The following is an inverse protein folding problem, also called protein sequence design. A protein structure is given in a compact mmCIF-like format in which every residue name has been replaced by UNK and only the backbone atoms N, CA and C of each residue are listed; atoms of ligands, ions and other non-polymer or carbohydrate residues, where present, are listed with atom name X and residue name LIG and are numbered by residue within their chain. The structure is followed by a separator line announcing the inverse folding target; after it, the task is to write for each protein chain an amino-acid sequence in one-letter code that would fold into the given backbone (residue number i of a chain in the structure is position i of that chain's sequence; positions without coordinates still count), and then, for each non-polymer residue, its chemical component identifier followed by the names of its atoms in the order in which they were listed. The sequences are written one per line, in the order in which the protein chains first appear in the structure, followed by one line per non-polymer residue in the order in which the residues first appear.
data_IF_192457447346
#
_entry.id   IF_192457447346
#
_cell.length_a   1.000
_cell.length_b   1.000
_cell.length_c   1.000
_cell.angle_alpha   90.00
_cell.angle_beta   90.00
_cell.angle_gamma   90.00
#
_symmetry.space_group_name_H-M   'P 1'
#
loop_
_entity.id
_entity.type
_entity.pdbx_description
1 polymer ?
#
# COMPACT_ATOMS: atom_id res chain seq x y z
N UNK A 1 -40.10 -20.63 -9.51
CA UNK A 1 -39.11 -19.53 -9.20
C UNK A 1 -38.18 -20.18 -9.19
N UNK A 2 -36.98 -20.84 -10.32
CA UNK A 2 -35.80 -21.31 -9.81
C UNK A 2 -34.86 -20.48 -9.13
N UNK A 3 -34.04 -21.01 -8.12
CA UNK A 3 -33.26 -20.59 -7.25
C UNK A 3 -32.29 -20.16 -8.05
N UNK A 4 -31.72 -19.46 -8.46
CA UNK A 4 -30.55 -18.51 -9.17
C UNK A 4 -29.05 -19.04 -8.24
N UNK A 5 -28.22 -20.09 -9.11
CA UNK A 5 -27.44 -20.80 -8.50
C UNK A 5 -26.31 -18.99 -8.56
N UNK A 6 -25.59 -19.06 -7.34
CA UNK A 6 -24.50 -18.16 -7.72
C UNK A 6 -23.06 -18.85 -7.01
N UNK A 7 -21.81 -18.33 -7.72
CA UNK A 7 -20.82 -18.99 -7.44
C UNK A 7 -20.40 -18.73 -6.44
N UNK A 8 -19.59 -19.97 -5.39
CA UNK A 8 -19.29 -20.15 -4.14
C UNK A 8 -18.23 -19.37 -3.97
N UNK A 9 -17.25 -18.82 -4.73
CA UNK A 9 -15.81 -17.97 -5.04
C UNK A 9 -16.28 -16.92 -4.34
N UNK A 10 -17.17 -16.03 -5.85
CA UNK A 10 -17.18 -14.62 -6.24
C UNK A 10 -18.64 -14.41 -5.79
N UNK A 11 -19.77 -14.88 -5.42
CA UNK A 11 -21.10 -14.26 -5.49
C UNK A 11 -21.68 -14.58 -6.82
N UNK A 12 -21.16 -14.31 -8.17
CA UNK A 12 -21.76 -13.99 -9.35
C UNK A 12 -22.98 -14.98 -9.61
N UNK A 13 -23.82 -14.65 -10.02
CA UNK A 13 -24.59 -15.38 -10.52
C UNK A 13 -24.75 -16.16 -12.14
N UNK A 14 -25.01 -17.55 -12.16
CA UNK A 14 -24.81 -18.12 -13.17
C UNK A 14 -25.30 -18.02 -14.29
N UNK A 15 -24.73 -17.62 -15.36
CA UNK A 15 -24.94 -16.75 -16.73
C UNK A 15 -24.86 -17.68 -17.87
N UNK A 16 -24.70 -19.05 -17.92
CA UNK A 16 -23.91 -19.96 -18.46
C UNK A 16 -24.64 -21.35 -18.50
N UNK A 17 -24.71 -21.81 -19.39
CA UNK A 17 -24.94 -23.60 -18.54
C UNK A 17 -24.17 -24.72 -18.84
N UNK A 18 -22.78 -23.46 -17.97
CA UNK A 18 -21.15 -24.32 -17.40
C UNK A 18 -21.25 -24.62 -16.78
N UNK A 19 -20.21 -25.16 -15.78
CA UNK A 19 -20.12 -25.75 -14.32
C UNK A 19 -18.90 -24.74 -13.61
N UNK A 20 -17.94 -23.98 -14.65
CA UNK A 20 -17.19 -22.91 -14.55
C UNK A 20 -17.95 -21.59 -14.22
N UNK A 21 -17.14 -20.81 -13.26
CA UNK A 21 -18.14 -19.27 -12.99
C UNK A 21 -17.55 -18.21 -14.67
N UNK A 22 -18.22 -17.45 -15.08
CA UNK A 22 -17.31 -16.61 -15.94
C UNK A 22 -16.93 -15.55 -15.17
N UNK A 23 -17.03 -15.19 -14.28
CA UNK A 23 -16.68 -14.22 -13.04
C UNK A 23 -15.09 -14.29 -12.82
N UNK A 24 -14.82 -15.57 -11.92
CA UNK A 24 -13.57 -15.34 -11.56
C UNK A 24 -12.51 -16.83 -11.74
N UNK A 25 -13.18 -16.98 -12.41
CA UNK A 25 -12.54 -18.52 -13.77
C UNK A 25 -12.56 -19.64 -12.70
N UNK A 26 -13.53 -19.67 -11.40
CA UNK A 26 -13.50 -21.10 -10.79
C UNK A 26 -13.77 -22.01 -11.75
N UNK A 27 -13.32 -23.09 -11.34
CA UNK A 27 -13.98 -24.55 -12.29
C UNK A 27 -14.70 -25.17 -11.33
N UNK A 28 -15.58 -25.71 -11.85
CA UNK A 28 -16.76 -26.40 -10.96
C UNK A 28 -17.77 -25.51 -9.94
N UNK A 29 -18.06 -24.11 -10.54
CA UNK A 29 -18.36 -23.60 -8.93
C UNK A 29 -20.05 -23.67 -9.37
N UNK A 30 -20.74 -24.41 -10.35
CA UNK A 30 -21.78 -24.91 -10.20
C UNK A 30 -22.02 -26.52 -9.92
N UNK A 31 -21.52 -26.99 -9.33
CA UNK A 31 -21.34 -28.81 -8.93
C UNK A 31 -21.77 -28.62 -7.87
N UNK A 32 -23.06 -29.22 -7.94
CA UNK A 32 -23.72 -29.23 -6.75
C UNK A 32 -24.30 -30.89 -6.01
N UNK A 33 -23.60 -31.96 -6.53
CA UNK A 33 -23.45 -33.46 -6.19
C UNK A 33 -21.94 -34.04 -7.04
N UNK A 34 -21.84 -34.96 -5.36
CA UNK A 34 -20.16 -35.45 -5.08
C UNK A 34 -20.96 -36.83 -4.72
N UNK A 35 -19.34 -37.69 -5.30
CA UNK A 35 -19.78 -38.71 -5.46
C UNK A 35 -19.72 -39.20 -3.46
N UNK A 36 -19.23 -38.20 -2.98
CA UNK A 36 -19.00 -38.81 -1.37
C UNK A 36 -18.37 -37.53 -1.43
N UNK A 37 -18.23 -37.76 0.22
CA UNK A 37 -17.87 -36.78 1.56
C UNK A 37 -16.41 -36.07 1.44
N UNK A 38 -15.49 -37.11 0.93
CA UNK A 38 -14.30 -36.53 0.41
C UNK A 38 -14.11 -35.84 -1.13
N UNK A 39 -14.58 -35.95 -1.61
CA UNK A 39 -14.51 -35.04 -2.93
C UNK A 39 -15.66 -33.86 -2.32
N UNK A 40 -16.62 -33.91 -1.71
CA UNK A 40 -16.95 -32.55 -1.34
C UNK A 40 -16.10 -31.52 -0.17
N UNK A 41 -15.07 -32.08 0.49
CA UNK A 41 -14.22 -31.70 1.27
C UNK A 41 -13.13 -31.15 0.69
N UNK A 42 -12.59 -31.52 -0.33
CA UNK A 42 -11.70 -31.44 -1.43
C UNK A 42 -12.34 -30.04 -2.40
N UNK A 43 -13.50 -30.27 -2.61
CA UNK A 43 -13.92 -29.20 -3.31
C UNK A 43 -14.01 -27.87 -1.97
N UNK A 44 -14.57 -28.06 -1.35
CA UNK A 44 -15.01 -27.26 0.00
C UNK A 44 -13.32 -26.15 0.15
N UNK A 45 -12.17 -27.09 0.28
CA UNK A 45 -10.83 -26.57 0.34
C UNK A 45 -10.91 -26.21 -0.80
N UNK A 46 -10.77 -26.14 -1.79
CA UNK A 46 -10.75 -25.23 -3.19
C UNK A 46 -11.25 -24.48 -3.19
N UNK A 47 -12.83 -24.05 -2.96
CA UNK A 47 -13.49 -22.28 -2.62
C UNK A 47 -13.09 -21.94 -1.53
N UNK A 48 -12.30 -22.20 -0.41
CA UNK A 48 -11.61 -21.32 0.43
C UNK A 48 -10.28 -21.00 -0.19
N UNK A 49 -10.02 -21.48 -0.83
CA UNK A 49 -8.21 -21.20 -1.03
C UNK A 49 -8.45 -20.09 -2.39
N UNK A 50 -9.67 -20.24 -3.25
CA UNK A 50 -10.00 -19.68 -4.62
C UNK A 50 -10.33 -18.09 -3.86
N UNK A 51 -11.50 -18.24 -3.00
CA UNK A 51 -11.70 -17.16 -2.17
C UNK A 51 -10.62 -16.35 -1.26
N UNK A 52 -9.66 -17.16 -0.87
CA UNK A 52 -8.14 -16.32 -0.08
C UNK A 52 -7.59 -15.70 -1.40
N UNK A 53 -8.02 -15.99 -2.18
CA UNK A 53 -6.81 -15.89 -3.79
C UNK A 53 -7.85 -14.54 -4.04
N UNK A 54 -8.94 -14.42 -4.36
CA UNK A 54 -9.52 -13.11 -4.36
C UNK A 54 -9.42 -12.01 -3.73
N UNK A 55 -9.62 -12.29 -2.48
CA UNK A 55 -9.28 -11.89 -1.11
C UNK A 55 -7.74 -10.53 -1.32
N UNK A 56 -6.66 -11.65 -1.66
CA UNK A 56 -5.76 -11.31 -1.64
C UNK A 56 -5.53 -10.13 -2.60
N UNK A 57 -5.83 -10.50 -3.85
CA UNK A 57 -5.86 -9.90 -4.86
C UNK A 57 -6.55 -8.41 -4.49
N UNK A 58 -7.54 -8.45 -4.05
CA UNK A 58 -7.96 -7.17 -3.57
C UNK A 58 -7.96 -5.93 -2.68
N UNK A 59 -6.53 -7.29 -1.89
CA UNK A 59 -6.08 -6.47 -0.90
C UNK A 59 -4.71 -5.89 -1.18
N UNK A 60 -4.34 -6.22 -2.23
CA UNK A 60 -2.95 -5.46 -3.04
C UNK A 60 -3.97 -4.48 -3.72
N UNK A 61 -4.55 -4.81 -4.35
CA UNK A 61 -5.32 -3.26 -5.35
C UNK A 61 -5.36 -2.44 -4.81
N UNK A 62 -6.22 -2.76 -3.48
CA UNK A 62 -6.98 -1.65 -1.90
C UNK A 62 -5.43 -0.48 -1.90
N UNK A 63 -4.50 -1.55 -1.33
CA UNK A 63 -3.26 -1.12 -0.87
C UNK A 63 -2.43 -0.05 -2.00
N UNK A 64 -2.60 -0.46 -2.98
CA UNK A 64 -2.32 0.51 -4.25
C UNK A 64 -2.64 1.79 -4.37
N UNK A 65 -4.01 1.79 -4.28
CA UNK A 65 -5.14 2.78 -3.83
C UNK A 65 -5.81 3.85 -3.09
N UNK A 66 -4.92 3.00 -1.93
CA UNK A 66 -5.12 3.69 -0.77
C UNK A 66 -4.12 4.40 -0.09
N UNK A 67 -3.94 5.64 0.13
CA UNK A 67 -2.56 6.69 1.34
C UNK A 67 -3.30 7.31 1.85
N UNK A 68 -2.79 7.53 3.16
CA UNK A 68 -2.49 7.83 4.71
C UNK A 68 -1.13 8.79 4.44
N UNK A 69 -1.15 9.78 5.11
CA UNK A 69 -0.22 10.82 4.57
C UNK A 69 -0.57 12.01 6.31
N UNK A 70 0.75 12.40 7.46
CA UNK A 70 0.03 13.13 8.23
C UNK A 70 -1.02 14.34 7.66
N UNK A 71 -0.68 14.77 6.42
CA UNK A 71 -1.98 16.29 6.29
C UNK A 71 -3.11 15.35 5.33
N UNK A 72 -2.96 14.38 4.96
CA UNK A 72 -4.35 13.87 4.18
C UNK A 72 -4.44 11.98 4.14
N UNK A 73 -5.90 11.76 3.69
CA UNK A 73 -6.06 10.19 3.34
C UNK A 73 -6.52 10.70 1.66
N UNK A 74 -6.31 9.51 0.73
CA UNK A 74 -6.12 9.34 -0.36
C UNK A 74 -6.75 7.67 -1.00
N UNK A 75 -7.94 8.36 -1.98
CA UNK A 75 -8.43 6.93 -2.15
C UNK A 75 -8.99 7.23 -3.55
N UNK A 76 -8.16 6.25 -4.50
CA UNK A 76 -8.19 6.47 -5.83
C UNK A 76 -9.27 4.96 -6.66
N UNK A 77 -9.90 5.21 -7.39
CA UNK A 77 -11.10 4.65 -7.85
C UNK A 77 -11.04 4.84 -9.41
N UNK A 78 -12.24 5.59 -9.95
CA UNK A 78 -11.86 6.46 -11.67
C UNK A 78 -11.13 7.64 -11.61
N UNK A 79 -11.26 8.65 -10.00
CA UNK A 79 -11.31 9.47 -9.82
C UNK A 79 -10.28 9.37 -8.16
N UNK A 80 -9.30 10.26 -8.49
CA UNK A 80 -8.38 10.21 -6.39
C UNK A 80 -9.42 10.93 -5.92
N UNK A 81 -9.93 10.89 -4.88
CA UNK A 81 -10.53 11.00 -3.60
C UNK A 81 -9.61 11.51 -2.38
N UNK A 82 -9.73 12.60 -2.27
CA UNK A 82 -8.85 13.36 -1.13
C UNK A 82 -9.31 13.90 0.13
N UNK A 83 -8.60 13.46 1.24
CA UNK A 83 -9.01 13.92 2.50
C UNK A 83 -7.79 14.97 3.18
N UNK A 84 -8.32 16.00 3.21
CA UNK A 84 -7.19 17.01 4.08
C UNK A 84 -7.98 16.92 5.58
N UNK A 85 -6.28 17.05 5.58
CA UNK A 85 -6.86 16.77 7.93
C UNK A 85 -7.28 18.14 8.12
N UNK A 86 -7.89 19.15 7.35
CA UNK A 86 -8.58 20.01 8.31
C UNK A 86 -10.18 19.72 8.20
N UNK A 87 -9.90 18.90 7.11
CA UNK A 87 -11.44 18.14 6.59
C UNK A 87 -12.47 18.36 5.30
N UNK A 88 -11.68 19.30 4.85
CA UNK A 88 -11.97 19.51 3.51
C UNK A 88 -11.72 18.08 2.38
N UNK A 89 -12.29 18.02 1.47
CA UNK A 89 -12.52 17.21 0.81
C UNK A 89 -12.46 17.52 -1.34
N UNK A 90 -11.97 16.67 -1.38
CA UNK A 90 -11.69 16.88 -2.78
C UNK A 90 -11.54 15.85 -4.02
N UNK A 91 -11.58 16.19 -5.64
CA UNK A 91 -11.66 15.16 -6.09
C UNK A 91 -10.65 15.96 -7.40
N UNK A 92 -10.18 14.73 -7.93
CA UNK A 92 -8.86 14.72 -9.22
C UNK A 92 -9.18 13.79 -10.20
N UNK A 93 -9.46 13.96 -11.06
CA UNK A 93 -9.76 13.07 -12.20
C UNK A 93 -8.30 12.88 -13.06
N UNK A 94 -8.56 11.89 -13.82
CA UNK A 94 -7.23 11.50 -14.75
C UNK A 94 -6.22 10.75 -14.15
N UNK A 95 -6.26 10.58 -12.64
CA UNK A 95 -5.08 10.38 -11.62
C UNK A 95 -4.90 8.89 -12.12
N UNK A 96 -3.27 8.77 -11.95
CA UNK A 96 -2.75 7.16 -11.87
C UNK A 96 -2.15 6.60 -10.55
N UNK A 97 -1.65 7.73 -9.87
CA UNK A 97 -0.81 7.50 -8.89
C UNK A 97 -0.57 8.42 -7.54
N UNK A 98 -0.39 8.53 -6.50
CA UNK A 98 -0.41 9.42 -5.73
C UNK A 98 0.67 9.64 -4.64
N UNK A 99 1.78 10.22 -4.40
CA UNK A 99 2.51 10.34 -3.21
C UNK A 99 2.51 11.17 -2.22
N UNK A 100 2.24 10.98 -0.87
CA UNK A 100 2.46 12.86 -0.58
C UNK A 100 3.83 12.76 0.87
N UNK A 101 4.33 13.78 1.24
CA UNK A 101 5.21 14.09 2.31
C UNK A 101 4.42 15.12 3.07
N UNK A 102 5.05 15.72 4.02
CA UNK A 102 4.59 16.72 5.21
C UNK A 102 3.77 17.74 5.07
N UNK A 103 4.16 17.79 3.88
CA UNK A 103 4.22 19.75 3.26
C UNK A 103 3.67 19.91 1.58
N UNK A 104 3.76 18.51 0.88
CA UNK A 104 3.57 18.26 -0.16
C UNK A 104 2.90 17.30 -0.49
N UNK A 105 2.09 17.20 -2.20
CA UNK A 105 1.52 15.86 -2.31
C UNK A 105 1.82 15.63 -3.88
N UNK A 106 2.03 15.04 -4.24
CA UNK A 106 2.17 14.58 -5.87
C UNK A 106 0.82 13.94 -6.40
N UNK A 107 0.62 14.40 -7.58
CA UNK A 107 -0.49 13.61 -8.28
C UNK A 107 0.03 13.47 -9.67
N UNK A 108 0.05 12.13 -9.91
CA UNK A 108 0.30 11.55 -11.02
C UNK A 108 -0.64 11.21 -12.27
N UNK A 109 -0.64 11.60 -13.22
CA UNK A 109 -2.08 11.66 -14.48
C UNK A 109 -1.18 10.57 -14.84
N UNK A 110 -2.51 9.86 -15.31
CA UNK A 110 -2.89 9.07 -16.71
C UNK A 110 -1.87 9.59 -18.22
N UNK A 111 -1.98 10.31 -17.85
CA UNK A 111 -0.77 10.69 -19.48
C UNK A 111 0.83 11.35 -19.14
N UNK A 112 0.74 10.96 -18.05
CA UNK A 112 2.22 10.86 -17.83
C UNK A 112 2.66 12.07 -17.06
N UNK A 113 2.19 12.77 -16.69
CA UNK A 113 2.42 14.01 -16.40
C UNK A 113 2.30 14.15 -14.93
N UNK A 114 3.35 14.83 -14.08
CA UNK A 114 3.00 14.86 -12.83
C UNK A 114 2.73 16.56 -12.11
N UNK A 115 1.92 16.53 -11.12
CA UNK A 115 1.99 18.25 -10.56
C UNK A 115 1.86 17.76 -8.92
N UNK A 116 2.38 18.84 -8.71
CA UNK A 116 2.82 19.25 -7.34
C UNK A 116 1.88 19.91 -6.59
N UNK A 117 1.19 19.72 -5.14
CA UNK A 117 0.91 20.66 -4.83
C UNK A 117 0.81 20.92 -3.08
N UNK A 118 0.92 21.29 -2.18
CA UNK A 118 0.92 21.77 -1.26
C UNK A 118 1.69 23.75 -0.86
N UNK A 119 2.14 23.56 -0.17
CA UNK A 119 2.99 25.03 0.49
C UNK A 119 3.97 25.14 -0.15
N UNK A 120 4.96 24.63 -0.26
CA UNK A 120 6.35 24.55 0.34
C UNK A 120 7.29 24.26 -1.16
N UNK A 121 7.75 25.40 -1.84
CA UNK A 121 8.67 25.28 -3.00
C UNK A 121 10.28 25.88 -2.56
N UNK A 122 10.34 25.86 -1.45
CA UNK A 122 11.48 26.51 -0.90
C UNK A 122 12.86 26.35 -1.53
N UNK A 123 13.22 25.08 -2.34
CA UNK A 123 13.85 24.14 -3.00
C UNK A 123 13.52 23.86 -4.48
N UNK A 124 12.51 24.31 -5.09
CA UNK A 124 12.28 23.50 -6.40
C UNK A 124 11.82 22.50 -6.40
N UNK A 125 11.06 21.56 -5.38
CA UNK A 125 10.39 20.46 -5.27
C UNK A 125 8.98 20.47 -6.26
N UNK A 126 8.88 21.43 -6.24
CA UNK A 126 7.25 21.53 -6.99
C UNK A 126 7.43 21.37 -8.65
N UNK A 127 9.06 21.76 -8.86
CA UNK A 127 9.00 22.35 -10.12
C UNK A 127 9.24 20.69 -11.11
N UNK A 128 8.05 20.36 -11.44
CA UNK A 128 7.88 19.21 -12.23
C UNK A 128 6.83 19.35 -13.74
N UNK A 129 6.79 20.76 -14.04
CA UNK A 129 6.05 20.75 -15.47
C UNK A 129 6.70 20.26 -16.61
N UNK A 130 7.70 20.00 -16.59
CA UNK A 130 8.75 20.01 -17.57
C UNK A 130 8.81 17.70 -18.03
N UNK A 131 7.75 17.59 -16.93
CA UNK A 131 8.29 15.96 -16.86
C UNK A 131 7.31 15.59 -17.57
N UNK A 132 7.35 13.78 -18.00
CA UNK A 132 6.58 13.43 -19.22
C UNK A 132 7.05 12.23 -19.19
N UNK A 133 5.98 10.55 -19.46
CA UNK A 133 6.10 9.55 -19.82
C UNK A 133 6.03 8.98 -17.84
N UNK A 134 6.10 9.71 -16.83
CA UNK A 134 5.89 8.91 -15.77
C UNK A 134 5.44 7.97 -14.98
N UNK A 135 5.70 6.98 -14.60
CA UNK A 135 4.85 5.75 -14.16
C UNK A 135 4.93 5.83 -12.31
N UNK A 136 6.00 6.44 -11.48
CA UNK A 136 5.75 6.28 -10.34
C UNK A 136 6.29 7.71 -9.34
N UNK A 137 5.73 8.13 -8.73
CA UNK A 137 6.53 9.14 -7.99
C UNK A 137 6.15 9.27 -6.52
N UNK A 138 7.48 9.92 -6.09
CA UNK A 138 7.72 10.05 -4.33
C UNK A 138 8.05 12.07 -4.26
N UNK A 139 6.88 11.88 -3.51
CA UNK A 139 6.71 13.18 -2.74
C UNK A 139 7.94 12.55 -1.38
N UNK A 140 8.59 13.72 -1.66
CA UNK A 140 9.79 13.89 -0.36
C UNK A 140 9.88 15.17 0.38
N UNK A 141 10.37 15.44 1.85
CA UNK A 141 10.32 17.03 2.42
C UNK A 141 11.01 17.91 1.56
N UNK A 142 11.89 17.80 0.73
CA UNK A 142 12.52 18.51 -0.23
C UNK A 142 12.92 18.72 -1.30
N UNK A 143 12.69 17.38 -1.90
CA UNK A 143 12.52 17.01 -3.46
C UNK A 143 11.48 15.55 -3.76
N UNK A 144 11.53 16.26 -5.05
CA UNK A 144 11.02 15.17 -5.38
C UNK A 144 11.29 14.32 -6.55
N UNK A 145 10.65 12.91 -6.28
CA UNK A 145 11.43 12.14 -7.60
C UNK A 145 10.28 11.45 -8.31
N UNK A 146 10.46 11.17 -9.17
CA UNK A 146 9.52 10.42 -10.30
C UNK A 146 11.12 8.58 -11.30
N UNK A 147 9.99 8.21 -11.25
CA UNK A 147 10.32 7.01 -12.42
C UNK A 147 9.41 6.73 -13.89
N UNK A 148 10.63 7.63 -15.18
CA UNK A 148 10.11 7.26 -16.61
C UNK A 148 9.90 6.09 -16.84
N UNK A 149 8.88 6.13 -17.99
CA UNK A 149 8.31 4.61 -18.35
C UNK A 149 9.58 3.93 -18.99
N UNK A 150 10.68 4.52 -18.91
CA UNK A 150 11.81 3.98 -19.28
C UNK A 150 12.66 2.71 -18.38
N UNK A 151 12.49 3.70 -16.89
CA UNK A 151 12.71 3.07 -15.56
C UNK A 151 13.63 3.82 -15.16
N UNK A 152 14.02 5.14 -15.75
CA UNK A 152 14.80 6.11 -15.16
C UNK A 152 14.23 7.40 -14.21
N UNK A 153 15.27 7.05 -13.53
CA UNK A 153 15.16 9.04 -12.33
C UNK A 153 15.37 10.01 -12.85
N UNK A 154 14.05 10.78 -12.60
CA UNK A 154 14.15 11.90 -12.79
C UNK A 154 13.92 12.72 -11.40
N UNK A 155 14.40 14.12 -11.02
CA UNK A 155 14.25 15.04 -9.72
C UNK A 155 13.81 15.98 -9.92
N UNK A 156 13.24 16.75 -8.95
CA UNK A 156 13.04 18.24 -8.34
C UNK A 156 13.34 18.48 -7.31
N UNK A 157 13.90 19.85 -6.88
CA UNK A 157 14.46 19.91 -5.41
C UNK A 157 15.80 19.57 -5.12
N UNK A 158 16.10 19.43 -3.60
CA UNK A 158 17.25 19.00 -3.60
C UNK A 158 17.26 17.69 -3.61
N UNK A 159 17.96 16.96 -4.46
CA UNK A 159 17.90 15.49 -4.55
C UNK A 159 19.09 15.08 -4.77
N UNK A 160 19.55 13.88 -4.53
CA UNK A 160 20.60 12.94 -4.32
C UNK A 160 21.13 12.66 -5.83
N UNK A 161 22.18 13.33 -6.08
CA UNK A 161 22.38 13.10 -7.75
C UNK A 161 22.82 11.40 -8.19
N UNK A 162 23.47 10.50 -7.00
CA UNK A 162 23.61 9.34 -7.18
C UNK A 162 22.44 8.73 -7.22
N UNK A 163 21.20 9.04 -6.89
CA UNK A 163 19.72 8.18 -7.48
C UNK A 163 19.24 8.48 -8.88
N UNK A 164 20.20 9.41 -9.81
CA UNK A 164 19.61 9.78 -10.92
C UNK A 164 20.71 8.58 -11.96
N UNK A 165 21.00 8.14 -11.23
CA UNK A 165 21.85 6.95 -12.30
C UNK A 165 21.07 6.02 -12.45
N UNK A 166 20.16 6.03 -11.32
CA UNK A 166 19.66 4.26 -11.29
C UNK A 166 19.02 4.18 -12.51
N UNK A 167 18.60 3.13 -13.13
CA UNK A 167 18.33 2.37 -14.02
C UNK A 167 17.41 0.98 -13.49
N UNK A 168 16.19 1.03 -14.96
CA UNK A 168 15.13 -0.35 -14.85
C UNK A 168 14.59 0.27 -12.93
N UNK A 169 14.84 1.21 -12.60
CA UNK A 169 13.21 1.16 -11.05
C UNK A 169 11.74 1.13 -11.53
N UNK A 170 11.16 0.74 -10.16
CA UNK A 170 9.91 -0.06 -10.25
C UNK A 170 9.54 1.00 -9.31
N UNK A 171 9.92 1.35 -8.20
CA UNK A 171 9.49 2.61 -7.06
C UNK A 171 10.55 3.22 -6.04
N UNK A 172 10.05 4.06 -5.69
CA UNK A 172 11.48 4.59 -4.39
C UNK A 172 10.49 5.14 -3.34
N UNK A 173 11.39 4.85 -2.74
CA UNK A 173 11.04 5.08 -1.16
C UNK A 173 11.95 6.48 -0.40
N UNK A 174 11.62 7.19 0.41
CA UNK A 174 12.05 8.23 1.59
C UNK A 174 12.52 6.94 2.89
N UNK A 175 13.44 7.23 3.06
CA UNK A 175 13.81 7.37 4.40
C UNK A 175 14.12 8.80 5.31
N UNK A 176 14.69 8.95 6.08
CA UNK A 176 15.15 10.04 7.13
C UNK A 176 16.28 10.95 5.98
N UNK A 177 16.86 10.18 5.56
CA UNK A 177 18.33 10.77 5.30
C UNK A 177 18.64 9.74 4.09
N UNK A 178 18.02 8.81 3.19
CA UNK A 178 18.50 7.79 2.72
C UNK A 178 17.20 7.97 1.36
N UNK A 179 17.54 7.68 0.16
CA UNK A 179 16.03 6.85 -0.63
C UNK A 179 16.86 5.65 -1.10
N UNK A 180 15.49 4.89 -1.00
CA UNK A 180 15.59 3.01 -1.42
C UNK A 180 14.72 3.11 -2.56
N UNK A 181 15.61 2.31 -3.49
CA UNK A 181 14.93 2.03 -5.04
C UNK A 181 14.40 0.45 -4.84
N UNK A 182 13.48 -0.04 -5.40
CA UNK A 182 13.15 -1.41 -5.65
C UNK A 182 13.10 -1.19 -7.65
N UNK A 183 13.64 -1.99 -8.16
CA UNK A 183 13.74 -2.37 -9.66
C UNK A 183 13.23 -3.33 -9.98
N UNK A 184 12.87 -3.51 -11.19
CA UNK A 184 11.47 -4.21 -11.70
C UNK A 184 12.49 -5.63 -11.55
N UNK A 185 13.28 -6.33 -11.40
CA UNK A 185 14.08 -7.08 -11.41
C UNK A 185 14.08 -7.39 -9.35
N UNK A 186 13.47 -6.73 -8.42
CA UNK A 186 13.28 -7.37 -7.10
C UNK A 186 14.66 -7.18 -6.58
N UNK A 187 15.33 -6.07 -7.35
CA UNK A 187 16.67 -5.82 -6.79
C UNK A 187 16.33 -4.47 -5.89
N UNK A 188 16.94 -4.27 -4.50
CA UNK A 188 17.22 -3.24 -3.91
C UNK A 188 18.62 -2.36 -3.70
N UNK A 189 18.14 -1.22 -3.99
CA UNK A 189 19.39 -0.24 -4.51
C UNK A 189 19.25 1.21 -2.76
N UNK A 190 20.23 1.67 -2.34
CA UNK A 190 20.03 2.61 -1.43
C UNK A 190 21.53 3.67 -1.46
N UNK A 191 20.66 4.54 -1.14
CA UNK A 191 21.22 6.38 -1.50
C UNK A 191 21.61 7.02 -0.08
N UNK A 192 22.04 7.57 0.56
CA UNK A 192 22.25 7.92 1.47
C UNK A 192 22.46 7.22 2.49
N UNK A 193 22.69 5.84 2.69
CA UNK A 193 23.30 4.80 3.64
C UNK A 193 24.52 5.17 3.37
N UNK A 194 25.64 4.29 4.46
CA UNK A 194 26.29 3.23 4.93
C UNK A 194 27.02 1.77 3.69
N UNK A 195 28.44 2.11 3.82
CA UNK A 195 28.37 0.62 3.09
C UNK A 195 27.65 -0.37 3.26
N UNK A 196 27.72 -0.75 4.59
CA UNK A 196 27.25 -1.88 5.68
C UNK A 196 25.65 -2.51 5.35
N UNK A 197 25.14 -1.06 5.18
CA UNK A 197 23.43 -1.11 4.62
C UNK A 197 23.74 -1.35 3.31
N UNK A 198 24.42 -1.04 2.18
CA UNK A 198 24.30 -1.72 0.76
C UNK A 198 24.95 -3.09 0.64
N UNK A 199 25.60 -3.62 1.34
CA UNK A 199 26.32 -4.79 1.39
C UNK A 199 24.75 -5.82 1.63
N UNK A 200 24.44 -5.60 2.89
CA UNK A 200 23.10 -6.06 3.09
C UNK A 200 21.78 -6.56 2.49
N UNK A 201 21.45 -5.18 1.87
CA UNK A 201 20.63 -5.09 0.45
C UNK A 201 21.26 -5.88 -0.43
N UNK A 202 22.91 -6.04 -0.88
CA UNK A 202 22.81 -6.94 -2.06
C UNK A 202 22.77 -8.11 -1.97
N UNK A 203 22.19 -9.08 -0.70
CA UNK A 203 22.08 -10.32 -0.20
C UNK A 203 20.31 -10.36 -0.83
N UNK A 204 19.83 -9.63 -0.73
CA UNK A 204 18.60 -9.19 -0.89
C UNK A 204 17.98 -10.04 -2.46
N UNK A 205 16.57 -10.71 -2.60
CA UNK A 205 16.57 -11.18 -4.17
C UNK A 205 15.22 -11.33 -3.76
N UNK A 206 14.30 -11.22 -5.28
CA UNK A 206 12.92 -11.38 -5.18
C UNK A 206 11.80 -10.64 -4.49
N UNK A 207 12.20 -9.58 -4.18
CA UNK A 207 11.77 -8.65 -3.65
C UNK A 207 10.49 -7.51 -4.28
N UNK A 208 9.24 -7.69 -3.90
CA UNK A 208 7.98 -7.24 -4.46
C UNK A 208 7.70 -5.91 -3.51
N UNK A 209 7.89 -5.79 -2.70
CA UNK A 209 7.64 -4.67 -1.67
C UNK A 209 8.38 -4.02 -0.66
N UNK A 210 8.67 -2.51 -0.40
CA UNK A 210 9.59 -2.44 0.82
C UNK A 210 8.85 -1.27 1.27
N UNK A 211 9.38 -1.29 2.80
CA UNK A 211 9.19 -0.07 3.49
C UNK A 211 9.58 0.39 4.42
N UNK A 212 10.07 1.90 4.68
CA UNK A 212 11.44 2.52 5.48
C UNK A 212 10.83 3.28 6.76
N UNK A 213 11.22 2.49 7.55
CA UNK A 213 11.15 3.40 8.86
C UNK A 213 12.31 4.08 9.81
N UNK A 214 12.49 5.21 9.59
CA UNK A 214 13.31 5.73 9.98
C UNK A 214 14.69 5.44 8.96
N UNK A 215 15.89 5.14 9.60
CA UNK A 215 17.31 4.55 8.96
C UNK A 215 16.83 2.99 8.70
N UNK A 216 15.47 1.96 9.16
CA UNK A 216 15.63 1.08 8.90
C UNK A 216 14.86 0.65 7.69
N UNK A 217 15.19 -0.66 7.24
CA UNK A 217 14.51 -0.90 5.69
C UNK A 217 14.32 -2.61 5.74
N UNK A 218 12.70 -2.68 5.63
CA UNK A 218 12.19 -3.66 5.60
C UNK A 218 11.58 -4.31 3.59
N UNK A 219 11.55 -5.18 3.53
CA UNK A 219 11.52 -5.93 2.57
C UNK A 219 10.93 -7.28 2.22
N UNK A 220 9.40 -7.18 1.23
CA UNK A 220 8.75 -8.40 1.18
C UNK A 220 9.10 -8.92 0.19
N UNK A 221 9.50 -10.76 0.11
CA UNK A 221 10.03 -11.19 -1.06
C UNK A 221 8.60 -12.08 -1.79
N UNK A 222 8.48 -12.53 -2.54
CA UNK A 222 7.76 -13.16 -3.07
C UNK A 222 6.99 -14.00 -2.50
N UNK A 223 7.58 -15.02 -1.72
CA UNK A 223 7.11 -15.95 -0.69
C UNK A 223 6.35 -15.32 0.56
N UNK A 224 6.50 -14.01 0.74
CA UNK A 224 5.54 -13.46 1.65
C UNK A 224 6.33 -13.50 2.85
N UNK A 225 7.71 -13.96 3.01
CA UNK A 225 8.33 -13.71 3.92
C UNK A 225 8.89 -12.24 4.06
N UNK A 226 10.13 -11.53 5.01
CA UNK A 226 10.10 -10.46 5.12
C UNK A 226 11.85 -10.17 5.91
N UNK A 227 12.28 -9.79 4.97
CA UNK A 227 13.81 -9.15 5.03
C UNK A 227 14.09 -8.09 5.83
N UNK A 228 15.24 -8.08 6.87
CA UNK A 228 15.42 -6.50 7.42
C UNK A 228 16.75 -5.76 7.40
N UNK A 229 17.10 -4.71 7.10
CA UNK A 229 18.00 -4.22 6.99
C UNK A 229 18.13 -2.81 7.81
N UNK A 230 19.40 -2.83 8.85
CA UNK A 230 19.35 -1.60 9.47
C UNK A 230 19.94 -2.10 10.56
N UNK A 231 20.18 -1.20 12.19
CA UNK A 231 20.95 -1.59 13.58
C UNK A 231 19.92 -2.29 13.82
N UNK A 232 20.40 -3.25 15.24
CA UNK A 232 19.72 -3.79 16.23
C UNK A 232 18.58 -3.02 16.75
N UNK A 233 17.24 -3.03 16.45
CA UNK A 233 16.12 -3.03 17.21
C UNK A 233 14.85 -3.65 17.60
N UNK A 234 14.33 -3.44 17.76
CA UNK A 234 12.59 -3.97 18.41
C UNK A 234 12.33 -4.22 16.53
N UNK A 235 12.07 -3.41 15.64
CA UNK A 235 11.43 -3.64 14.45
C UNK A 235 12.35 -4.67 13.30
N UNK A 236 13.33 -5.22 13.91
CA UNK A 236 13.83 -6.67 13.08
C UNK A 236 12.68 -7.76 13.34
N UNK A 237 11.97 -7.81 14.30
CA UNK A 237 11.15 -8.58 14.34
C UNK A 237 10.40 -9.28 13.52
N UNK A 238 10.05 -8.23 12.36
CA UNK A 238 9.52 -8.04 10.77
C UNK A 238 10.29 -9.45 10.27
N UNK A 239 11.46 -9.53 10.50
CA UNK A 239 12.22 -11.21 9.87
C UNK A 239 11.50 -12.61 10.36
N UNK A 240 10.83 -12.33 11.71
CA UNK A 240 9.86 -13.42 11.56
C UNK A 240 8.47 -13.35 11.14
N UNK A 241 8.26 -12.51 10.57
CA UNK A 241 6.68 -12.89 9.56
C UNK A 241 6.78 -13.52 8.89
N UNK A 242 5.41 -13.53 8.13
CA UNK A 242 5.22 -15.05 7.30
C UNK A 242 3.58 -14.30 6.87
N UNK A 243 3.88 -14.50 5.28
CA UNK A 243 2.43 -14.78 4.45
C UNK A 243 1.99 -13.57 4.55
N UNK A 244 2.74 -12.04 4.85
CA UNK A 244 2.51 -10.58 4.31
C UNK A 244 2.53 -10.56 2.63
N UNK A 245 1.73 -9.85 2.82
CA UNK A 245 0.94 -9.12 1.40
C UNK A 245 0.54 -7.85 1.21
N UNK A 246 1.05 -7.23 2.06
CA UNK A 246 1.66 -5.44 2.24
C UNK A 246 2.31 -5.39 3.20
N UNK A 247 3.60 -3.87 2.90
CA UNK A 247 4.12 -3.78 4.33
C UNK A 247 3.96 -2.15 3.53
N UNK A 248 4.15 -1.86 5.11
CA UNK A 248 4.20 -0.03 5.37
C UNK A 248 5.09 0.09 6.69
N UNK A 249 5.25 1.18 6.86
CA UNK A 249 5.97 1.66 7.97
C UNK A 249 5.56 3.27 8.49
N UNK A 250 5.68 3.31 9.53
CA UNK A 250 6.54 5.06 9.66
C UNK A 250 7.69 4.86 10.37
N UNK A 251 7.85 6.42 11.06
CA UNK A 251 9.33 6.44 11.68
C UNK A 251 9.84 5.58 12.54
N UNK A 252 8.54 5.17 13.13
CA UNK A 252 9.05 4.16 14.56
C UNK A 252 9.27 2.49 14.09
N UNK A 253 7.84 2.58 13.37
CA UNK A 253 7.18 1.10 13.20
C UNK A 253 7.35 0.42 11.43
N UNK A 254 7.11 -0.74 11.69
CA UNK A 254 6.60 -1.51 10.65
C UNK A 254 4.89 -2.20 10.94
N UNK A 255 4.44 -2.13 9.77
CA UNK A 255 3.09 -2.74 9.91
C UNK A 255 2.90 -3.64 8.86
N UNK A 256 2.69 -5.30 8.82
CA UNK A 256 2.55 -5.92 7.78
C UNK A 256 0.75 -6.41 7.84
N UNK A 257 0.21 -6.27 6.41
CA UNK A 257 -1.10 -7.14 6.58
C UNK A 257 -1.21 -8.60 6.05
N UNK A 258 -1.29 -9.49 6.65
CA UNK A 258 -1.10 -10.87 6.24
C UNK A 258 -2.43 -11.45 4.82
N UNK A 259 -2.13 -12.34 4.53
CA UNK A 259 -2.71 -13.32 3.44
C UNK A 259 -3.85 -13.61 4.85
N UNK A 260 -4.07 -13.86 5.70
CA UNK A 260 -5.77 -14.16 6.41
C UNK A 260 -6.10 -12.41 6.58
N UNK A 261 -5.34 -11.78 7.28
CA UNK A 261 -6.08 -9.82 7.09
C UNK A 261 -5.78 -10.21 8.72
N UNK A 262 -4.87 -10.02 9.45
CA UNK A 262 -4.31 -10.01 10.83
C UNK A 262 -3.08 -8.72 10.45
N UNK A 263 -3.01 -8.11 10.98
CA UNK A 263 -2.00 -7.13 11.24
C UNK A 263 -0.61 -7.05 11.89
N UNK A 264 0.47 -7.41 11.66
CA UNK A 264 1.88 -7.69 12.01
C UNK A 264 2.49 -6.14 12.98
N UNK A 265 3.09 -5.75 13.91
CA UNK A 265 3.35 -4.76 14.18
C UNK A 265 4.54 -5.01 14.57
N UNK A 266 6.00 -4.08 14.38
CA UNK A 266 7.18 -4.46 14.95
C UNK A 266 7.59 -2.81 15.13
N UNK A 267 8.29 -2.90 16.17
CA UNK A 267 8.79 -1.69 16.43
C UNK A 267 8.30 -0.99 18.01
N UNK A 268 8.98 -0.07 18.43
CA UNK A 268 8.73 0.70 19.43
C UNK A 268 8.43 1.75 19.59
N UNK A 269 7.98 2.69 20.29
CA UNK A 269 8.70 4.27 20.99
C UNK A 269 8.01 4.67 22.07
N UNK A 270 8.49 5.71 22.74
CA UNK A 270 7.94 6.37 23.88
C UNK A 270 6.37 6.61 23.81
N UNK A 271 5.88 6.00 24.84
CA UNK A 271 4.41 6.30 25.49
C UNK A 271 3.59 6.95 25.05
N UNK A 272 4.23 8.91 24.72
CA UNK A 272 3.47 9.79 24.35
C UNK A 272 3.66 10.44 22.96
N UNK A 273 4.66 9.05 22.66
CA UNK A 273 4.82 9.56 20.88
C UNK A 273 3.65 8.51 20.19
N UNK A 274 3.52 7.48 21.08
CA UNK A 274 2.72 6.06 20.30
C UNK A 274 1.46 6.51 19.84
N UNK A 275 0.98 7.31 20.16
CA UNK A 275 -1.02 7.81 20.04
C UNK A 275 -1.55 6.75 19.05
N UNK A 276 -1.32 5.05 19.77
CA UNK A 276 -2.44 4.23 19.60
C UNK A 276 -1.53 3.05 18.41
N UNK A 277 -0.23 3.76 17.66
CA UNK A 277 -0.12 2.80 16.86
C UNK A 277 0.62 1.74 17.12
N UNK A 278 1.34 1.55 18.47
CA UNK A 278 1.79 -0.13 19.03
C UNK A 278 0.22 -0.42 18.61
N UNK A 279 -1.35 -0.26 19.11
CA UNK A 279 -2.46 -1.09 19.46
C UNK A 279 -2.66 -1.48 17.75
N UNK A 280 -1.96 -0.87 16.65
CA UNK A 280 -2.93 -1.14 14.78
C UNK A 280 -3.23 -2.80 15.63
N UNK A 281 -2.34 -3.64 15.41
CA UNK A 281 -2.25 -5.40 15.28
C UNK A 281 -4.16 -5.71 15.97
N UNK A 282 -4.42 -4.86 16.93
CA UNK A 282 -5.60 -5.22 17.65
C UNK A 282 -7.20 -4.88 16.16
N UNK A 283 -6.99 -3.75 15.45
CA UNK A 283 -7.90 -3.59 14.85
C UNK A 283 -8.12 -4.96 14.04
N UNK A 284 -7.13 -6.03 13.54
CA UNK A 284 -7.24 -6.96 12.85
C UNK A 284 -8.57 -8.14 14.00
N UNK A 285 -8.34 -8.06 15.18
CA UNK A 285 -9.27 -8.48 15.90
C UNK A 285 -11.08 -8.25 16.00
N UNK A 286 -11.24 -6.80 15.85
CA UNK A 286 -12.53 -6.48 15.65
C UNK A 286 -13.13 -6.45 14.26
N UNK A 287 -12.58 -6.49 13.41
CA UNK A 287 -12.51 -5.79 11.73
C UNK A 287 -11.70 -6.43 11.10
N UNK A 288 -12.51 -7.10 9.63
CA UNK A 288 -11.49 -7.20 8.59
C UNK A 288 -10.75 -6.95 7.98
N UNK A 289 -9.87 -7.02 7.84
CA UNK A 289 -9.08 -5.43 7.16
C UNK A 289 -8.67 -6.22 5.74
N UNK A 290 -8.80 -4.30 4.83
CA UNK A 290 -8.16 -5.39 3.65
C UNK A 290 -7.26 -4.21 3.03
N UNK A 291 -6.73 -3.13 3.38
CA UNK A 291 -5.55 -2.65 3.15
C UNK A 291 -4.99 -1.52 4.24
N UNK A 292 -3.65 -1.36 4.35
CA UNK A 292 -2.87 -0.86 5.11
C UNK A 292 -2.13 0.38 4.29
N UNK A 293 -2.46 1.70 4.81
CA UNK A 293 -1.21 2.81 4.37
C UNK A 293 -0.57 3.61 5.63
N UNK A 294 0.73 3.49 5.48
CA UNK A 294 1.60 4.15 6.32
C UNK A 294 2.55 5.31 5.81
N UNK A 295 2.90 6.22 6.74
CA UNK A 295 3.89 7.31 6.19
C UNK A 295 4.74 7.83 7.07
N UNK A 296 5.98 8.08 6.63
CA UNK A 296 7.03 8.65 7.60
C UNK A 296 6.48 9.86 8.29
N UNK A 297 5.40 10.86 8.56
CA UNK A 297 5.00 11.13 9.53
C UNK A 297 4.49 10.80 10.54
N UNK A 298 4.50 9.40 10.86
CA UNK A 298 4.33 8.58 11.76
C UNK A 298 2.30 8.30 11.71
N UNK A 299 2.00 8.44 10.30
CA UNK A 299 0.17 8.36 10.69
C UNK A 299 -0.02 7.02 9.83
N UNK A 300 -0.78 6.13 10.05
CA UNK A 300 -0.72 4.96 9.81
C UNK A 300 -2.71 4.58 10.08
N UNK A 301 -2.91 3.94 8.55
CA UNK A 301 -4.72 3.80 8.11
C UNK A 301 -4.63 2.66 7.85
N UNK A 302 -6.08 1.95 8.06
CA UNK A 302 -7.00 0.85 7.62
C UNK A 302 -7.95 1.02 6.79
N UNK A 303 -8.46 0.36 5.72
CA UNK A 303 -9.47 0.02 5.49
C UNK A 303 -10.13 -1.23 5.64
N UNK A 304 -11.24 -1.20 5.98
CA UNK A 304 -12.11 -2.54 6.75
C UNK A 304 -12.76 -3.03 5.71
N UNK A 305 -13.23 -4.31 5.50
CA UNK A 305 -13.92 -5.04 5.05
C UNK A 305 -15.22 -4.48 4.92
N UNK A 306 -15.65 -3.44 5.55
CA UNK A 306 -17.21 -2.76 6.03
C UNK A 306 -17.17 -0.95 4.99
N UNK A 307 -15.97 -0.96 4.36
CA UNK A 307 -15.41 0.36 3.84
C UNK A 307 -15.02 1.16 4.83
N UNK A 308 -15.03 1.02 6.05
CA UNK A 308 -14.67 1.93 7.00
C UNK A 308 -12.93 2.34 7.41
N UNK A 309 -12.90 3.91 7.55
CA UNK A 309 -11.78 4.09 8.22
C UNK A 309 -11.07 4.04 9.36
N UNK A 310 -10.41 3.09 9.91
CA UNK A 310 -9.30 3.50 11.00
C UNK A 310 -8.14 4.04 10.86
N UNK A 311 -7.47 4.64 11.85
CA UNK A 311 -6.45 5.73 11.58
C UNK A 311 -5.87 5.95 13.20
N UNK A 312 -4.52 5.81 13.34
CA UNK A 312 -3.76 5.61 14.61
C UNK A 312 -2.81 6.54 14.18
N UNK A 313 -1.73 7.17 15.15
CA UNK A 313 -0.90 8.12 15.24
C UNK A 313 -0.79 9.60 14.67
N UNK A 314 0.18 10.09 14.09
CA UNK A 314 -0.03 11.62 13.99
C UNK A 314 -0.48 12.18 12.71
N UNK A 315 -1.80 12.66 12.45
CA UNK A 315 -2.44 13.19 11.65
C UNK A 315 -2.49 14.49 12.22
N UNK A 316 -2.66 15.61 10.82
CA UNK A 316 -2.34 16.97 11.16
C UNK A 316 -3.99 16.80 11.29
N UNK A 317 -4.62 17.69 12.48
CA UNK A 317 -6.10 18.35 12.62
C UNK A 317 -6.50 17.43 13.23
N UNK A 318 -7.99 17.21 13.32
CA UNK A 318 -9.38 16.13 13.99
C UNK A 318 -9.22 14.95 13.31
N UNK A 319 -8.84 13.70 13.47
CA UNK A 319 -9.34 12.17 12.99
C UNK A 319 -10.72 12.11 12.99
N UNK A 320 -11.37 12.49 13.93
CA UNK A 320 -12.70 12.52 13.82
C UNK A 320 -13.50 12.78 12.54
N UNK A 321 -12.98 14.24 12.12
CA UNK A 321 -13.68 15.07 11.00
C UNK A 321 -13.01 13.84 9.70
N UNK A 322 -11.76 13.71 9.95
CA UNK A 322 -11.43 12.66 8.64
C UNK A 322 -12.52 11.32 8.57
N UNK A 323 -12.47 10.87 9.70
CA UNK A 323 -13.31 9.68 9.65
C UNK A 323 -14.79 9.93 9.01
N UNK A 324 -15.95 11.44 9.34
CA UNK A 324 -16.82 11.64 9.18
C UNK A 324 -17.18 12.03 7.26
N UNK A 325 -16.06 12.36 6.70
CA UNK A 325 -15.85 12.97 5.91
C UNK A 325 -15.39 11.62 4.78
N UNK A 326 -14.11 10.50 5.24
CA UNK A 326 -14.42 9.54 4.98
C UNK A 326 -15.68 8.68 4.55
N UNK A 327 -16.55 8.82 5.33
CA UNK A 327 -17.82 7.75 5.45
C UNK A 327 -18.92 8.82 4.97
N UNK A 328 -18.79 9.83 4.57
CA UNK A 328 -19.88 10.44 3.23
C UNK A 328 -19.34 10.45 2.01
N UNK A 329 -18.07 10.46 1.96
CA UNK A 329 -18.01 10.64 0.72
C UNK A 329 -16.49 9.45 -0.20
N UNK A 330 -16.02 8.39 0.61
CA UNK A 330 -15.40 7.71 0.60
C UNK A 330 -15.88 5.78 0.52
N UNK A 331 -16.24 5.84 1.82
CA UNK A 331 -16.83 4.52 1.64
C UNK A 331 -17.96 3.91 0.87
N UNK A 332 -19.25 5.08 0.71
CA UNK A 332 -20.14 4.52 -0.15
C UNK A 332 -19.45 4.09 -1.85
N UNK A 333 -18.57 5.04 -2.15
CA UNK A 333 -17.57 3.93 -3.59
C UNK A 333 -17.31 3.01 -3.36
N UNK A 334 -16.47 2.73 -2.19
CA UNK A 334 -15.75 1.52 -1.90
C UNK A 334 -17.18 0.29 -2.06
N UNK A 335 -18.02 0.60 -1.61
CA UNK A 335 -19.42 -0.55 -1.12
C UNK A 335 -20.01 -0.57 -2.36
N UNK A 336 -19.56 0.47 -3.47
CA UNK A 336 -20.26 -0.08 -4.97
C UNK A 336 -19.02 -0.48 -5.49
N UNK A 337 -18.05 -0.70 -5.58
CA UNK A 337 -17.29 -1.29 -5.94
C UNK A 337 -16.94 -2.39 -5.55
N UNK A 338 -17.23 -3.01 -4.68
CA UNK A 338 -17.16 -4.64 -3.89
C UNK A 338 -18.26 -5.67 -4.62
#
# INVERSE_FOLDING_TARGET
MSKQEHCPVCGKAKETNTYSCGGCGFPLAFVTKFSDKESYDLWSEQVKEEKQKLTNKKRKNLAARFWAAGGCTAYLQEQLYLIHSNGDFQKEEGVQGFSASERNYAVLYTDGSVKMFGGDNGYGQKDTDSWKDITSVLAAPNCTYAITVSGEVVAAGSARQDVLIWKNMKQLFAGKHSIVGLDTEGLVRASGCGQEVQEQLRKWSKITDIAVSGDCIAGVKEDGSVCFCGKENTRREVENWKDILVLTADNAFFYGLTADGEIKVAGSCAAFLDRGRSQVSQWSEQSQILALAGSPSGSIAALTETGDLLVAGSFKGDPDKIRECWKEHIKPVILEAS
#
